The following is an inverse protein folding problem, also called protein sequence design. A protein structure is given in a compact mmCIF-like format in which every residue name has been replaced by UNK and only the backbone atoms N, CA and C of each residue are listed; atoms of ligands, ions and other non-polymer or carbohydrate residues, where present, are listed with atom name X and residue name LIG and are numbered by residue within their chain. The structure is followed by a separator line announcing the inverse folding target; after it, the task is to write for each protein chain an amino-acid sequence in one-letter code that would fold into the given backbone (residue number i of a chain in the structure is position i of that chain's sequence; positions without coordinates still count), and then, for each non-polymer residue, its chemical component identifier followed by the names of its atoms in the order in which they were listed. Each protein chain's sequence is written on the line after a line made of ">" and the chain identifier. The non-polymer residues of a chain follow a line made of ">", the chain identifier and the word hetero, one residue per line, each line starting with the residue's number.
data_IF_101265902321
#
_entry.id   IF_101265902321
#
_cell.length_a   1.000
_cell.length_b   1.000
_cell.length_c   1.000
_cell.angle_alpha   90.00
_cell.angle_beta   90.00
_cell.angle_gamma   90.00
#
_symmetry.space_group_name_H-M   'P 1'
#
loop_
_entity.id
_entity.type
_entity.pdbx_description
1 polymer ?
#
# COMPACT_ATOMS: atom_id res chain seq x y z
N UNK A 1 -15.84 -14.06 7.35
CA UNK A 1 -14.37 -14.56 7.18
C UNK A 1 -13.90 -12.63 7.78
N UNK A 2 -12.38 -12.61 7.24
CA UNK A 2 -11.33 -11.46 8.15
C UNK A 2 -11.24 -10.73 6.50
N UNK A 3 -11.43 -9.91 5.96
CA UNK A 3 -11.12 -9.30 4.67
C UNK A 3 -9.65 -8.90 4.97
N UNK A 4 -8.63 -9.00 3.77
CA UNK A 4 -7.76 -8.16 4.15
C UNK A 4 -7.34 -7.13 2.86
N UNK A 5 -7.32 -5.53 3.41
CA UNK A 5 -7.43 -4.61 2.33
C UNK A 5 -5.63 -4.23 2.32
N UNK A 6 -4.63 -4.37 1.25
CA UNK A 6 -3.57 -3.97 0.37
C UNK A 6 -3.75 -2.54 0.45
N UNK A 7 -3.47 -1.52 1.05
CA UNK A 7 -3.59 -0.13 0.69
C UNK A 7 -1.81 0.43 0.80
N UNK A 8 -1.85 0.94 -0.53
CA UNK A 8 -0.48 1.21 -0.87
C UNK A 8 -0.05 2.66 -1.15
N UNK A 9 1.04 3.50 -1.07
CA UNK A 9 1.71 4.25 -1.37
C UNK A 9 2.73 4.62 -1.94
N UNK A 10 3.51 5.90 -2.74
CA UNK A 10 4.79 5.78 -3.18
C UNK A 10 5.61 6.35 -2.04
N UNK A 11 6.75 5.92 -2.34
CA UNK A 11 7.78 6.33 -1.67
C UNK A 11 8.45 8.22 -1.90
N UNK A 12 9.05 9.19 -1.39
CA UNK A 12 9.34 10.15 -1.96
C UNK A 12 9.96 10.47 -2.97
N UNK A 13 9.65 11.02 -4.51
CA UNK A 13 10.41 11.46 -5.49
C UNK A 13 10.89 12.91 -5.40
N UNK A 14 11.61 13.31 -7.23
CA UNK A 14 11.81 14.66 -7.01
C UNK A 14 12.33 15.09 -6.31
N UNK A 15 13.21 14.63 -5.43
CA UNK A 15 13.93 15.40 -4.27
C UNK A 15 13.24 15.86 -2.80
N UNK A 16 11.99 15.86 -2.92
CA UNK A 16 10.97 15.44 -1.86
C UNK A 16 11.34 14.74 -0.69
N UNK A 17 11.51 15.05 0.43
CA UNK A 17 11.28 14.23 1.65
C UNK A 17 10.67 13.39 2.49
N UNK A 18 9.14 14.03 1.49
CA UNK A 18 7.98 13.34 2.13
C UNK A 18 7.49 12.73 0.62
N UNK A 19 6.63 11.67 1.10
CA UNK A 19 4.73 11.93 -0.46
C UNK A 19 4.22 11.65 0.82
N UNK A 20 2.92 12.79 0.76
CA UNK A 20 1.84 13.00 1.11
C UNK A 20 0.81 11.28 0.86
N UNK A 21 0.82 10.85 -0.40
CA UNK A 21 0.29 9.76 -0.25
C UNK A 21 0.88 8.75 0.39
N UNK A 22 1.86 8.26 0.86
CA UNK A 22 2.59 7.33 1.72
C UNK A 22 2.04 7.85 2.91
N UNK A 23 2.47 9.11 3.41
CA UNK A 23 2.23 9.45 4.71
C UNK A 23 0.46 9.41 5.17
N UNK A 24 -0.40 9.56 4.11
CA UNK A 24 -1.93 9.10 4.60
C UNK A 24 -1.71 7.58 4.79
N UNK A 25 -1.18 6.90 3.53
CA UNK A 25 -1.81 5.54 3.93
C UNK A 25 -0.83 4.73 5.24
N UNK A 26 0.02 5.30 5.44
CA UNK A 26 1.03 4.88 7.12
C UNK A 26 0.43 5.37 7.87
N UNK A 27 0.02 6.56 8.04
CA UNK A 27 -1.11 6.50 9.16
C UNK A 27 -2.27 5.48 9.52
N UNK A 28 -2.84 4.35 8.49
CA UNK A 28 -3.39 3.35 9.37
C UNK A 28 -2.68 2.20 9.01
N UNK A 29 -1.89 1.88 9.00
CA UNK A 29 -0.99 1.05 9.65
C UNK A 29 -1.47 0.29 10.73
N UNK A 30 -1.89 -1.15 11.02
CA UNK A 30 -2.85 -1.66 12.06
C UNK A 30 -3.73 -1.01 12.26
N UNK A 31 -4.65 -0.77 10.97
CA UNK A 31 -6.15 0.09 11.59
C UNK A 31 -6.51 -1.22 11.02
N UNK A 32 -7.53 -1.67 11.78
CA UNK A 32 -8.75 -2.76 11.42
C UNK A 32 -10.10 -2.31 11.93
N UNK A 33 -11.24 -3.10 11.68
CA UNK A 33 -12.70 -2.69 12.56
C UNK A 33 -13.48 -4.36 11.78
N UNK A 34 -15.01 -4.41 12.32
CA UNK A 34 -15.44 -5.39 12.03
C UNK A 34 -15.46 -6.02 10.60
N UNK A 35 -14.83 -7.23 10.68
CA UNK A 35 -14.30 -7.97 9.17
C UNK A 35 -13.60 -7.36 8.60
N UNK A 36 -12.46 -6.62 9.19
CA UNK A 36 -11.29 -6.07 7.61
C UNK A 36 -10.07 -5.87 9.02
N UNK A 37 -8.99 -6.25 7.80
CA UNK A 37 -7.58 -5.60 8.42
C UNK A 37 -7.20 -5.09 7.28
N UNK A 38 -5.88 -3.78 7.88
CA UNK A 38 -5.38 -3.29 6.61
C UNK A 38 -4.25 -3.66 6.72
N UNK A 39 -3.53 -3.98 5.99
CA UNK A 39 -1.90 -4.31 5.54
C UNK A 39 -1.30 -2.95 4.79
N UNK A 40 -0.62 -2.29 5.64
CA UNK A 40 -0.20 -0.84 4.88
C UNK A 40 1.62 -1.74 4.25
N UNK A 41 1.48 -1.38 2.42
CA UNK A 41 3.04 -1.55 2.15
C UNK A 41 3.36 0.13 1.03
N UNK A 42 5.03 0.42 0.86
CA UNK A 42 5.44 1.03 0.28
C UNK A 42 5.39 0.75 -1.11
N UNK A 43 5.09 1.45 -2.48
CA UNK A 43 5.95 1.13 -3.75
C UNK A 43 6.96 2.34 -3.86
N UNK A 44 7.92 1.60 -4.78
CA UNK A 44 9.16 2.90 -5.38
C UNK A 44 7.96 3.54 -6.55
N UNK A 45 8.74 4.37 -6.37
CA UNK A 45 8.11 5.70 -7.20
C UNK A 45 8.73 5.15 -8.96
N UNK A 46 9.31 4.12 -9.50
CA UNK A 46 9.89 3.51 -10.75
C UNK A 46 8.81 3.43 -11.71
N UNK A 47 8.89 3.28 -12.81
CA UNK A 47 8.01 2.56 -13.76
C UNK A 47 8.87 1.07 -13.74
N UNK A 48 7.47 0.24 -13.99
CA UNK A 48 7.27 -1.15 -14.10
C UNK A 48 8.11 -1.68 -12.91
N UNK A 49 8.72 -1.15 -12.48
CA UNK A 49 9.22 -2.15 -10.46
C UNK A 49 7.77 -1.68 -9.75
N UNK A 50 7.44 -0.76 -9.94
CA UNK A 50 6.40 -0.38 -8.91
C UNK A 50 4.91 -1.56 -9.45
N UNK A 51 4.72 -2.32 -10.25
CA UNK A 51 3.53 -2.99 -11.12
C UNK A 51 4.62 -4.27 -10.60
N UNK A 52 5.35 -4.97 -10.96
CA UNK A 52 6.07 -6.00 -10.36
C UNK A 52 5.89 -6.08 -8.47
N UNK A 53 6.33 -4.81 -7.88
CA UNK A 53 6.30 -5.15 -6.62
C UNK A 53 4.58 -5.17 -6.23
N UNK A 54 4.03 -4.35 -6.53
CA UNK A 54 2.52 -4.40 -6.36
C UNK A 54 2.29 -5.97 -6.55
N UNK A 55 2.10 -6.58 -7.61
CA UNK A 55 2.14 -8.07 -7.95
C UNK A 55 2.16 -9.04 -7.19
N UNK A 56 4.06 -8.54 -6.63
CA UNK A 56 4.10 -9.67 -5.92
C UNK A 56 3.44 -9.48 -4.45
N UNK A 57 3.31 -8.55 -3.62
CA UNK A 57 2.30 -7.91 -2.66
C UNK A 57 1.23 -8.84 -2.78
N UNK A 58 0.27 -8.19 -3.99
CA UNK A 58 -0.93 -9.04 -3.90
C UNK A 58 -0.97 -10.71 -4.25
N UNK A 59 0.28 -11.57 -4.81
CA UNK A 59 0.53 -13.14 -4.45
C UNK A 59 0.83 -13.32 -3.20
N UNK A 60 1.65 -12.60 -1.96
CA UNK A 60 1.91 -13.24 -1.07
C UNK A 60 0.72 -12.68 -0.41
N UNK A 61 0.16 -11.68 -0.12
CA UNK A 61 -1.10 -11.21 0.84
C UNK A 61 -2.18 -11.92 0.93
N UNK A 62 -2.83 -12.45 -0.73
CA UNK A 62 -4.06 -12.42 -1.09
C UNK A 62 -5.00 -11.60 -0.99
N UNK A 63 -4.66 -10.12 -1.07
CA UNK A 63 -5.94 -9.68 -0.19
C UNK A 63 -7.50 -9.65 -1.03
N UNK A 64 -8.21 -9.18 -0.35
CA UNK A 64 -9.72 -9.25 -1.26
C UNK A 64 -9.79 -7.42 -1.58
N UNK A 65 -9.02 -6.74 -1.26
CA UNK A 65 -9.04 -5.57 -2.19
C UNK A 65 -7.87 -4.98 -2.03
N UNK A 66 -7.78 -4.13 -3.46
CA UNK A 66 -6.58 -3.42 -3.05
C UNK A 66 -6.75 -1.49 -3.17
N UNK A 67 -5.93 -0.87 -2.69
CA UNK A 67 -6.21 0.61 -3.06
C UNK A 67 -4.63 1.38 -3.15
N UNK A 68 -4.49 1.33 -3.86
CA UNK A 68 -3.21 2.61 -4.50
C UNK A 68 -3.50 3.91 -4.68
N UNK A 69 -3.15 4.55 -3.35
CA UNK A 69 -3.18 6.09 -3.08
C UNK A 69 -1.55 6.65 -4.29
N UNK A 70 -1.51 7.68 -4.37
CA UNK A 70 -0.87 8.35 -5.43
C UNK A 70 -0.97 10.24 -5.75
#
# INVERSE_FOLDING_TARGET
>A
MIKTVLLTGFEPFNKASINPAWEAVRALEGWSGDGFRVEVRQLPCVFDVANRSLAAMIDELHPDIVIAAG
#
